data_IF_865323377174
#
_entry.id   IF_865323377174
#
_cell.length_a   1.000
_cell.length_b   1.000
_cell.length_c   1.000
_cell.angle_alpha   90.00
_cell.angle_beta   90.00
_cell.angle_gamma   90.00
#
_symmetry.space_group_name_H-M   'P 1'
#
loop_
_entity.id
_entity.type
_entity.pdbx_description
1 polymer ?
#
# COMPACT_ATOMS: atom_id res chain seq x y z
N UNK A 1 2.48 -5.30 -7.90
CA UNK A 1 1.63 -4.69 -7.47
C UNK A 1 1.52 -3.64 -7.98
N UNK A 2 0.18 -3.21 -8.20
CA UNK A 2 -0.45 -2.24 -8.81
C UNK A 2 -1.28 -1.92 -7.84
N UNK A 3 -1.57 -0.60 -7.87
CA UNK A 3 -2.65 0.61 -6.94
C UNK A 3 -2.70 1.69 -7.63
N UNK A 4 -4.32 1.71 -7.78
CA UNK A 4 -4.74 2.82 -8.65
C UNK A 4 -6.05 3.90 -7.38
N UNK A 5 -5.56 4.99 -7.27
CA UNK A 5 -6.56 5.79 -6.64
C UNK A 5 -7.24 6.93 -7.04
N UNK A 6 -8.02 7.66 -6.66
CA UNK A 6 -9.01 8.68 -6.81
C UNK A 6 -7.76 9.87 -6.27
N UNK A 7 -7.78 11.10 -7.38
CA UNK A 7 -6.98 12.37 -7.20
C UNK A 7 -7.61 12.89 -5.40
N UNK A 8 -8.25 12.34 -4.86
CA UNK A 8 -9.03 13.19 -3.16
C UNK A 8 -8.35 12.19 -2.54
N UNK A 9 -7.30 11.22 -2.95
CA UNK A 9 -6.83 10.56 -1.59
C UNK A 9 -5.50 10.21 -1.89
N UNK A 10 -5.22 10.54 -3.59
CA UNK A 10 -3.36 10.10 -3.77
C UNK A 10 -3.25 11.47 -4.77
N UNK A 11 -2.30 12.15 -4.00
CA UNK A 11 -2.08 13.22 -5.04
C UNK A 11 -0.78 13.16 -6.26
N UNK A 12 -1.43 13.15 -7.75
CA UNK A 12 -0.69 12.39 -8.40
C UNK A 12 1.05 13.53 -8.52
N UNK A 13 2.00 13.53 -8.56
CA UNK A 13 3.20 14.33 -8.82
C UNK A 13 2.98 15.28 -9.59
N UNK A 14 3.59 16.31 -9.93
CA UNK A 14 3.03 17.20 -11.37
C UNK A 14 4.23 16.80 -12.43
N UNK A 15 5.00 16.01 -12.03
CA UNK A 15 5.78 16.00 -13.21
C UNK A 15 5.19 14.67 -13.77
N UNK A 16 4.86 13.76 -13.27
CA UNK A 16 3.74 12.43 -13.74
C UNK A 16 2.16 12.75 -14.33
N UNK A 17 1.68 14.28 -14.28
CA UNK A 17 0.72 14.74 -14.95
C UNK A 17 0.40 14.61 -16.22
N UNK A 18 -0.08 13.72 -17.30
CA UNK A 18 -0.40 13.62 -18.71
C UNK A 18 -0.94 14.98 -18.83
N UNK A 19 -0.57 15.83 -20.35
CA UNK A 19 -1.14 17.43 -20.29
C UNK A 19 -2.71 16.63 -20.14
N UNK A 20 -3.84 17.81 -19.84
CA UNK A 20 -5.03 17.94 -20.02
C UNK A 20 -5.30 17.40 -21.60
N UNK A 21 -5.36 16.22 -22.26
CA UNK A 21 -6.35 16.11 -23.23
C UNK A 21 -7.23 16.64 -23.55
N UNK A 22 -7.34 17.19 -24.93
CA UNK A 22 -8.23 18.21 -25.27
C UNK A 22 -9.23 17.34 -25.65
N UNK A 23 -10.67 17.09 -24.79
CA UNK A 23 -11.77 16.56 -25.13
C UNK A 23 -11.17 14.90 -25.36
N UNK A 24 -10.52 14.48 -24.56
CA UNK A 24 -10.49 12.84 -24.23
C UNK A 24 -11.59 12.42 -22.96
N UNK A 25 -12.20 11.72 -22.56
CA UNK A 25 -12.53 11.41 -21.80
C UNK A 25 -11.59 10.48 -21.62
N UNK A 26 -10.93 10.93 -19.74
CA UNK A 26 -10.12 10.45 -18.83
C UNK A 26 -9.40 9.16 -19.71
N UNK A 27 -8.69 9.43 -20.25
CA UNK A 27 -7.99 8.26 -21.13
C UNK A 27 -8.16 6.73 -20.51
N UNK A 28 -9.35 6.09 -20.82
CA UNK A 28 -8.97 4.27 -21.47
C UNK A 28 -9.51 3.74 -20.53
N UNK A 29 -10.58 3.86 -19.60
CA UNK A 29 -10.57 2.59 -19.10
C UNK A 29 -10.66 3.33 -17.42
N UNK A 30 -11.54 3.14 -16.73
CA UNK A 30 -11.15 3.59 -14.75
C UNK A 30 -10.38 2.52 -14.46
N UNK A 31 -9.69 2.48 -12.79
CA UNK A 31 -9.28 1.28 -11.70
C UNK A 31 -9.73 0.08 -12.54
N UNK A 32 -11.40 -0.11 -12.72
CA UNK A 32 -11.50 -1.64 -12.97
C UNK A 32 -11.25 -2.17 -14.25
N UNK A 33 -10.90 -0.90 -15.39
CA UNK A 33 -10.16 -1.81 -16.45
C UNK A 33 -8.97 -2.02 -16.32
N UNK A 34 -8.23 -1.05 -15.42
CA UNK A 34 -6.61 -1.47 -15.38
C UNK A 34 -6.56 -2.81 -14.33
N UNK A 35 -7.67 -3.02 -13.21
CA UNK A 35 -7.64 -4.32 -12.61
C UNK A 35 -7.71 -5.21 -13.23
N UNK A 36 -8.63 -5.44 -14.37
CA UNK A 36 -8.62 -6.47 -15.33
C UNK A 36 -7.54 -6.66 -16.04
N UNK A 37 -7.08 -5.89 -16.44
CA UNK A 37 -5.43 -6.11 -17.35
C UNK A 37 -4.91 -6.43 -16.74
N UNK A 38 -4.46 -6.01 -15.46
CA UNK A 38 -3.54 -6.50 -14.45
C UNK A 38 -4.04 -8.31 -14.27
N UNK A 39 -5.20 -8.65 -14.09
CA UNK A 39 -5.85 -9.65 -13.81
C UNK A 39 -5.47 -10.78 -14.93
N UNK A 40 -5.59 -10.19 -16.41
CA UNK A 40 -5.50 -10.70 -17.53
C UNK A 40 -3.95 -11.41 -17.72
N UNK A 41 -3.30 -9.91 -17.29
CA UNK A 41 -1.67 -10.60 -17.95
C UNK A 41 -1.12 -11.04 -16.62
N UNK A 42 -1.13 -11.33 -15.48
CA UNK A 42 -0.78 -12.10 -14.21
C UNK A 42 -1.49 -12.96 -13.84
N UNK A 43 -0.35 -14.39 -13.95
CA UNK A 43 -0.92 -15.30 -12.74
C UNK A 43 -1.73 -15.20 -11.08
N UNK A 44 -2.62 -15.56 -11.08
CA UNK A 44 -2.71 -16.18 -9.38
C UNK A 44 -3.04 -14.40 -9.15
N UNK A 45 -3.65 -13.72 -9.89
CA UNK A 45 -3.99 -11.93 -9.83
C UNK A 45 -4.98 -12.54 -8.46
N UNK A 46 -4.89 -11.22 -7.79
CA UNK A 46 -5.66 -10.81 -6.23
C UNK A 46 -6.26 -9.40 -6.49
N UNK A 47 -7.41 -8.71 -7.26
CA UNK A 47 -7.95 -7.60 -6.76
C UNK A 47 -8.47 -7.19 -6.13
N UNK A 48 -8.68 -5.98 -5.32
CA UNK A 48 -9.04 -5.17 -4.27
C UNK A 48 -9.54 -4.26 -4.20
N UNK A 49 -11.43 -3.71 -4.41
CA UNK A 49 -12.09 -2.68 -4.72
C UNK A 49 -11.67 -1.88 -3.40
N UNK A 50 -11.34 -0.47 -3.39
CA UNK A 50 -11.38 0.16 -1.64
C UNK A 50 -12.75 1.33 -2.45
N UNK A 51 -13.76 0.71 -3.09
CA UNK A 51 -15.14 1.65 -3.51
C UNK A 51 -14.47 2.75 -4.20
N UNK A 52 -15.23 4.31 -3.88
CA UNK A 52 -15.02 5.10 -4.44
C UNK A 52 -13.36 5.57 -4.57
N UNK A 53 -12.62 5.21 -3.61
CA UNK A 53 -11.22 5.58 -2.89
C UNK A 53 -10.11 5.11 -4.07
N UNK A 54 -10.77 4.21 -4.61
CA UNK A 54 -10.03 3.32 -5.99
C UNK A 54 -9.74 1.66 -6.09
N UNK A 55 -8.96 1.09 -6.23
CA UNK A 55 -8.15 0.02 -6.27
C UNK A 55 -7.24 -0.84 -6.03
N UNK A 56 -6.47 -2.09 -5.44
CA UNK A 56 -5.38 -2.95 -5.21
C UNK A 56 -5.48 -3.93 -5.95
N UNK A 57 -4.16 -4.53 -6.28
CA UNK A 57 -3.71 -5.64 -7.33
C UNK A 57 -2.42 -5.87 -7.03
N UNK A 58 -2.51 -7.20 -6.76
CA UNK A 58 -1.25 -7.84 -6.62
C UNK A 58 -1.15 -9.52 -7.48
N UNK A 59 -0.15 -9.93 -8.09
CA UNK A 59 -0.07 -11.21 -8.25
C UNK A 59 0.56 -12.06 -6.92
N UNK A 60 0.11 -13.58 -6.96
CA UNK A 60 0.89 -14.23 -5.85
C UNK A 60 1.81 -15.35 -6.74
N UNK A 61 1.68 -15.33 -8.31
CA UNK A 61 2.47 -16.13 -8.94
C UNK A 61 4.00 -15.94 -8.96
N UNK A 62 4.65 -16.77 -9.72
CA UNK A 62 5.88 -16.52 -9.55
C UNK A 62 6.50 -15.97 -8.38
N UNK A 63 6.33 -16.49 -6.92
CA UNK A 63 7.05 -15.47 -6.02
C UNK A 63 8.08 -16.09 -5.67
N UNK A 64 9.50 -14.76 -5.54
CA UNK A 64 10.36 -15.49 -4.85
C UNK A 64 10.52 -15.08 -3.61
N UNK A 65 10.73 -16.44 -2.89
CA UNK A 65 10.73 -16.74 -1.44
C UNK A 65 11.25 -15.96 -0.79
N UNK A 66 12.42 -15.31 -1.52
CA UNK A 66 13.46 -13.82 -0.63
C UNK A 66 12.64 -12.67 -0.71
N UNK A 67 11.69 -12.09 -1.49
CA UNK A 67 10.71 -11.16 -1.27
C UNK A 67 9.12 -11.65 -1.24
N UNK A 68 8.67 -11.58 -0.16
CA UNK A 68 7.09 -12.55 -0.39
C UNK A 68 6.38 -11.12 -0.28
N UNK A 69 5.46 -11.29 -1.06
CA UNK A 69 4.54 -10.59 -1.08
C UNK A 69 3.33 -10.61 -0.49
N UNK A 70 2.62 -9.82 -0.06
CA UNK A 70 1.13 -9.92 1.43
C UNK A 70 1.03 -9.11 1.02
N UNK A 71 -0.67 -8.89 1.69
CA UNK A 71 -1.34 -8.56 1.72
C UNK A 71 -2.59 -8.35 3.21
N UNK A 72 -3.00 -7.20 3.76
CA UNK A 72 -3.34 -7.71 4.91
C UNK A 72 -4.47 -6.29 5.50
N UNK A 73 -5.18 -6.46 6.05
CA UNK A 73 -6.60 -5.32 6.24
C UNK A 73 -6.64 -5.48 7.85
N UNK A 74 -6.64 -4.36 8.35
CA UNK A 74 -6.75 -4.74 9.94
C UNK A 74 -7.24 -2.96 10.12
N UNK A 75 -8.57 -2.95 10.73
CA UNK A 75 -9.28 -1.57 11.37
C UNK A 75 -9.24 -0.52 10.08
N UNK A 76 -9.75 -1.29 8.69
CA UNK A 76 -10.28 -0.53 7.77
C UNK A 76 -9.22 0.20 7.26
N UNK A 77 -7.96 -0.15 7.46
CA UNK A 77 -6.56 -0.05 7.10
C UNK A 77 -6.24 -1.11 5.87
N UNK A 78 -5.53 -0.70 4.85
CA UNK A 78 -5.41 -1.96 3.90
C UNK A 78 -3.87 -1.75 3.00
N UNK A 79 -3.05 -2.50 3.38
CA UNK A 79 -1.48 -2.74 3.25
C UNK A 79 -1.74 -3.78 2.09
N UNK A 80 -0.58 -3.19 1.01
CA UNK A 80 -0.08 -4.31 0.11
C UNK A 80 1.22 -3.94 0.49
N UNK A 81 2.19 -5.23 0.48
CA UNK A 81 3.58 -4.90 1.31
C UNK A 81 4.18 -6.58 0.29
N UNK A 82 5.40 -5.69 -0.08
CA UNK A 82 6.85 -6.72 -0.62
C UNK A 82 7.63 -6.82 -0.20
N UNK A 83 8.66 -7.49 -0.09
CA UNK A 83 10.11 -8.02 0.84
C UNK A 83 10.11 -8.23 2.77
N UNK A 84 11.33 -7.71 3.01
CA UNK A 84 11.70 -8.00 4.48
C UNK A 84 11.96 -6.84 4.99
N UNK A 85 11.09 -6.47 6.32
CA UNK A 85 11.79 -6.00 7.58
C UNK A 85 12.80 -6.87 8.34
N UNK A 86 13.52 -6.17 8.64
CA UNK A 86 14.97 -7.12 9.56
C UNK A 86 14.75 -6.22 11.16
N UNK A 87 14.08 -5.47 10.92
CA UNK A 87 14.03 -4.73 12.55
C UNK A 87 13.03 -5.09 13.42
N UNK A 88 12.12 -6.14 12.42
CA UNK A 88 10.98 -6.38 13.34
C UNK A 88 10.44 -6.54 14.88
N UNK A 89 11.68 -7.09 15.92
CA UNK A 89 11.74 -7.21 16.92
C UNK A 89 11.67 -5.87 17.48
N UNK A 90 12.49 -5.13 17.00
CA UNK A 90 12.56 -3.87 17.69
C UNK A 90 10.77 -2.76 17.14
N UNK A 91 10.36 -2.96 16.11
CA UNK A 91 9.15 -2.34 15.95
C UNK A 91 8.22 -3.14 17.12
N UNK A 92 8.35 -4.18 16.86
CA UNK A 92 7.20 -4.81 18.25
C UNK A 92 7.57 -4.34 18.80
N UNK A 93 8.78 -4.30 19.94
CA UNK A 93 8.86 -3.53 21.41
C UNK A 93 8.21 -2.19 21.49
N UNK A 94 8.90 -1.43 20.16
CA UNK A 94 8.76 0.18 19.84
C UNK A 94 6.95 0.38 19.95
N UNK A 95 6.40 -0.22 19.29
CA UNK A 95 5.05 0.35 18.77
C UNK A 95 4.10 -0.65 19.82
N UNK A 96 4.39 -1.84 20.72
CA UNK A 96 3.82 -2.49 21.71
C UNK A 96 2.78 -3.41 20.71
N UNK A 97 3.37 -4.19 19.89
CA UNK A 97 2.39 -4.93 18.87
C UNK A 97 2.71 -6.85 19.16
N UNK A 98 1.94 -7.10 19.23
CA UNK A 98 1.64 -8.73 18.93
C UNK A 98 2.84 -9.47 18.61
N UNK A 99 2.90 -10.84 19.20
CA UNK A 99 4.20 -11.63 18.74
C UNK A 99 3.78 -11.92 17.87
N UNK A 100 2.52 -12.56 17.67
CA UNK A 100 2.26 -12.84 16.54
C UNK A 100 2.27 -11.67 14.89
N UNK A 101 2.58 -10.85 15.21
CA UNK A 101 2.38 -10.03 14.33
C UNK A 101 3.74 -10.20 12.95
N UNK A 102 3.12 -10.08 11.78
CA UNK A 102 4.08 -10.28 10.46
C UNK A 102 4.42 -8.94 10.18
N UNK A 103 5.63 -8.76 9.08
CA UNK A 103 5.22 -7.70 8.62
C UNK A 103 4.17 -6.21 8.14
N UNK A 104 3.49 -7.05 7.60
CA UNK A 104 1.91 -6.24 7.23
C UNK A 104 1.15 -5.89 8.43
N UNK A 105 1.30 -6.77 9.28
CA UNK A 105 0.51 -6.34 10.45
C UNK A 105 1.16 -5.01 11.38
N UNK A 106 2.22 -5.20 11.54
CA UNK A 106 3.73 -4.17 11.76
C UNK A 106 2.94 -3.23 11.39
N UNK A 107 3.12 -2.80 9.86
CA UNK A 107 3.30 -1.40 9.00
C UNK A 107 1.47 -1.15 9.42
N UNK A 108 0.38 -1.78 9.20
CA UNK A 108 -0.93 -0.94 9.81
C UNK A 108 -0.79 -0.77 11.39
N UNK A 109 -0.54 -1.03 12.11
CA UNK A 109 -0.90 -1.05 13.37
C UNK A 109 0.86 -0.05 14.10
N UNK A 110 1.53 -0.08 13.51
CA UNK A 110 2.64 1.24 13.67
C UNK A 110 2.21 2.74 13.13
N UNK A 111 1.56 2.54 11.54
CA UNK A 111 0.93 4.30 11.37
C UNK A 111 -0.11 4.06 12.27
N UNK A 112 -1.25 2.92 12.51
CA UNK A 112 -2.67 3.34 13.50
C UNK A 112 -2.02 3.89 14.46
N UNK A 113 -0.75 3.94 15.12
CA UNK A 113 -0.54 4.40 16.31
C UNK A 113 -0.11 5.16 16.39
N UNK A 114 0.92 5.81 15.35
CA UNK A 114 0.80 7.15 14.98
C UNK A 114 -0.10 8.00 15.05
N UNK A 115 -0.73 7.81 14.03
CA UNK A 115 -2.03 8.41 13.34
C UNK A 115 -3.36 8.60 14.51
N UNK A 116 -3.38 7.88 15.39
CA UNK A 116 -4.24 7.77 16.79
C UNK A 116 -4.11 8.47 17.77
N UNK A 117 -2.20 8.15 18.11
CA UNK A 117 -1.42 8.06 19.47
C UNK A 117 -0.23 9.24 19.57
N UNK A 118 0.66 9.21 18.17
CA UNK A 118 1.83 9.52 17.76
C UNK A 118 1.61 11.18 18.36
N UNK A 119 2.43 12.04 19.13
CA UNK A 119 3.13 13.32 18.43
C UNK A 119 3.66 13.93 17.12
N UNK A 120 4.06 12.01 16.76
CA UNK A 120 4.88 12.19 15.65
C UNK A 120 3.61 12.16 14.06
N UNK A 121 3.90 12.27 13.18
CA UNK A 121 3.26 11.96 12.03
C UNK A 121 3.36 10.35 11.75
N UNK A 122 2.04 9.70 11.13
CA UNK A 122 2.64 8.57 10.74
C UNK A 122 3.39 8.43 9.61
N UNK A 123 4.39 9.49 9.02
CA UNK A 123 4.50 9.30 8.07
C UNK A 123 6.15 8.85 8.61
N UNK A 124 6.48 8.54 10.08
CA UNK A 124 7.55 8.54 10.80
C UNK A 124 7.66 6.80 10.49
N UNK A 125 6.96 6.29 10.01
CA UNK A 125 6.72 4.43 10.11
C UNK A 125 7.80 4.17 9.23
N UNK A 126 8.03 4.84 8.21
CA UNK A 126 9.39 4.60 7.06
C UNK A 126 10.53 4.86 7.80
N UNK A 127 10.81 5.65 8.65
CA UNK A 127 11.88 6.10 9.15
C UNK A 127 12.41 4.76 9.98
N UNK A 128 11.31 4.40 10.81
CA UNK A 128 11.38 3.45 11.56
C UNK A 128 11.73 2.19 10.66
N UNK A 129 11.40 1.67 9.95
CA UNK A 129 11.76 0.41 9.27
C UNK A 129 13.35 -0.05 8.89
N UNK A 130 13.57 -1.00 8.78
CA UNK A 130 15.02 -1.38 8.17
C UNK A 130 15.20 -2.74 7.17
N UNK A 131 15.65 -2.76 6.31
CA UNK A 131 15.33 -4.00 5.58
C UNK A 131 15.44 -3.27 3.83
N UNK A 132 14.91 -4.54 3.12
CA UNK A 132 14.20 -4.30 1.59
C UNK A 132 12.89 -4.48 1.24
N UNK A 133 12.26 -3.57 1.49
CA UNK A 133 10.37 -3.32 1.13
C UNK A 133 9.61 -2.47 0.27
N UNK A 134 8.91 -2.53 -0.22
CA UNK A 134 7.91 -1.42 -0.60
C UNK A 134 6.58 -2.07 -0.28
N UNK A 135 6.11 -0.89 0.05
CA UNK A 135 4.39 -0.70 0.53
C UNK A 135 3.54 0.25 -0.11
N UNK A 136 2.23 -0.12 0.15
CA UNK A 136 1.17 0.85 -0.64
C UNK A 136 0.15 0.25 0.64
N UNK A 137 -0.25 1.57 1.64
CA UNK A 137 -0.95 1.59 2.72
C UNK A 137 -2.14 2.68 2.03
N UNK A 138 -3.45 2.38 2.38
CA UNK A 138 -4.48 3.22 2.38
C UNK A 138 -5.46 2.69 3.52
N UNK A 139 -5.25 3.89 4.30
CA UNK A 139 -6.23 4.38 5.79
C UNK A 139 -7.49 4.52 4.64
N UNK A 140 -8.64 3.85 5.11
CA UNK A 140 -10.16 4.71 5.04
C UNK A 140 -10.68 5.88 5.85
N UNK A 141 -9.82 5.97 7.07
CA UNK A 141 -10.50 6.92 7.76
C UNK A 141 -10.25 8.06 7.40
N UNK A 142 -8.90 8.36 7.58
CA UNK A 142 -8.09 9.23 7.37
C UNK A 142 -7.93 9.83 5.12
N UNK A 143 -8.88 8.98 4.74
CA UNK A 143 -8.62 8.92 3.49
C UNK A 143 -7.20 9.09 2.70
N UNK A 144 -5.96 8.52 3.24
CA UNK A 144 -4.89 8.93 2.72
C UNK A 144 -4.19 7.69 2.28
N UNK A 145 -3.44 7.60 1.38
CA UNK A 145 -2.51 6.71 0.97
C UNK A 145 -0.90 6.88 1.31
N UNK A 146 -0.32 5.67 1.35
CA UNK A 146 1.01 5.97 2.11
C UNK A 146 1.94 4.99 1.49
N UNK A 147 2.83 5.57 0.44
CA UNK A 147 3.77 4.78 -0.72
C UNK A 147 5.30 4.73 -0.04
N UNK A 148 6.01 3.77 0.23
CA UNK A 148 7.57 3.80 0.32
C UNK A 148 7.89 2.56 0.00
N UNK A 149 9.34 2.30 -1.03
CA UNK A 149 10.51 1.54 -0.67
C UNK A 149 11.65 1.64 0.23
N UNK A 150 12.35 0.31 0.81
CA UNK A 150 13.83 0.61 1.57
C UNK A 150 14.07 -0.03 0.82
N UNK A 151 15.31 0.29 0.53
CA UNK A 151 16.29 -0.14 -0.21
C UNK A 151 17.71 -1.38 0.76
#
# INVERSE_FOLDING_TARGET
MLAVFDQTVAKCPEGLRSPPAAGAAAGGGGAAALMKGFAAANDAAVTVSLGSAGALAYSSANKNPLVPRMFGSVNDIFCLFQGHVENIGNLKQHYGLSKTANEVTILIEAYRTLRDRGPLPASQVVRDLSGRFAFILYDTVSKSTFVAAGC
#
